data_IF_967516123247
#
_entry.id   IF_967516123247
#
_cell.length_a   1.000
_cell.length_b   1.000
_cell.length_c   1.000
_cell.angle_alpha   90.00
_cell.angle_beta   90.00
_cell.angle_gamma   90.00
#
_symmetry.space_group_name_H-M   'P 1'
#
loop_
_entity.id
_entity.type
_entity.pdbx_description
1 polymer ?
#
# COMPACT_ATOMS: atom_id res chain seq x y z
N UNK A 1 -13.48 5.57 -15.25
CA UNK A 1 -13.11 6.73 -13.91
C UNK A 1 -12.34 6.39 -12.99
N UNK A 2 -11.31 7.69 -12.65
CA UNK A 2 -10.22 7.58 -11.80
C UNK A 2 -10.58 6.74 -10.42
N UNK A 3 -9.68 5.66 -9.87
CA UNK A 3 -10.22 5.12 -8.50
C UNK A 3 -8.96 5.96 -7.59
N UNK A 4 -9.59 6.48 -6.70
CA UNK A 4 -9.70 7.31 -5.74
C UNK A 4 -9.42 7.52 -4.65
N UNK A 5 -8.70 7.29 -3.79
CA UNK A 5 -8.88 7.65 -1.94
C UNK A 5 -7.98 7.74 -1.10
N UNK A 6 -8.71 7.19 -0.13
CA UNK A 6 -7.55 7.99 1.07
C UNK A 6 -7.24 6.45 2.39
N UNK A 7 -6.31 7.15 3.09
CA UNK A 7 -6.54 6.14 4.64
C UNK A 7 -7.66 6.59 5.25
N UNK A 8 -8.02 5.73 5.70
CA UNK A 8 -10.00 5.90 6.85
C UNK A 8 -9.81 4.96 8.26
N UNK A 9 -10.31 5.78 8.82
CA UNK A 9 -10.69 5.07 10.04
C UNK A 9 -11.43 3.47 10.27
N UNK A 10 -10.57 2.45 10.65
CA UNK A 10 -11.60 0.95 10.51
C UNK A 10 -12.22 1.22 12.07
N UNK A 11 -12.44 2.39 13.23
CA UNK A 11 -12.92 2.15 14.00
C UNK A 11 -14.52 1.99 14.42
N UNK A 12 -15.35 2.73 12.95
CA UNK A 12 -16.40 2.50 13.49
C UNK A 12 -17.33 1.06 12.09
N UNK A 13 -16.01 0.72 11.45
CA UNK A 13 -16.27 -0.60 10.93
C UNK A 13 -16.37 -0.32 9.35
N UNK A 14 -16.85 -1.47 8.21
CA UNK A 14 -16.77 -1.61 7.01
C UNK A 14 -17.46 -0.53 6.20
N UNK A 15 -18.94 -0.47 6.60
CA UNK A 15 -20.39 0.34 6.21
C UNK A 15 -19.62 1.88 6.34
N UNK A 16 -19.51 2.02 7.69
CA UNK A 16 -18.75 3.25 7.98
C UNK A 16 -17.94 4.21 6.91
N UNK A 17 -16.76 3.15 6.66
CA UNK A 17 -15.82 3.24 5.75
C UNK A 17 -16.17 3.90 4.45
N UNK A 18 -16.94 2.78 3.56
CA UNK A 18 -17.54 2.97 2.47
C UNK A 18 -18.52 4.53 2.59
N UNK A 19 -19.16 4.92 3.61
CA UNK A 19 -20.05 6.26 3.39
C UNK A 19 -19.15 7.49 3.36
N UNK A 20 -18.30 7.19 4.29
CA UNK A 20 -17.02 8.15 4.71
C UNK A 20 -16.46 8.12 3.31
N UNK A 21 -15.85 7.66 2.49
CA UNK A 21 -15.41 7.37 1.31
C UNK A 21 -16.36 8.31 0.33
N UNK A 22 -17.41 7.85 0.04
CA UNK A 22 -18.31 8.72 -0.57
C UNK A 22 -18.64 9.92 -0.28
N UNK A 23 -18.98 10.08 1.05
CA UNK A 23 -18.60 11.35 1.13
C UNK A 23 -17.99 12.92 0.91
N UNK A 24 -16.88 12.03 0.85
CA UNK A 24 -15.32 13.19 0.53
C UNK A 24 -15.05 12.83 -0.96
N UNK A 25 -16.16 12.04 -2.12
CA UNK A 25 -16.46 11.92 -3.50
C UNK A 25 -14.88 11.14 -3.74
N UNK A 26 -14.33 10.04 -2.85
CA UNK A 26 -13.91 8.89 -2.95
C UNK A 26 -14.37 7.35 -3.72
N UNK A 27 -13.91 6.93 -4.45
CA UNK A 27 -14.33 5.57 -4.93
C UNK A 27 -13.64 4.54 -4.46
N UNK A 28 -12.56 4.33 -3.36
CA UNK A 28 -11.78 3.11 -2.86
C UNK A 28 -11.24 3.67 -1.87
N UNK A 29 -10.68 2.72 -0.75
CA UNK A 29 -10.40 3.76 0.51
C UNK A 29 -8.69 2.87 1.08
N UNK A 30 -8.19 3.10 2.07
CA UNK A 30 -7.50 2.34 2.17
C UNK A 30 -8.07 2.32 4.20
N UNK A 31 -6.98 1.14 4.63
CA UNK A 31 -7.30 1.17 6.09
C UNK A 31 -6.26 0.55 7.10
N UNK A 32 -6.19 0.33 8.12
CA UNK A 32 -5.79 0.18 8.86
C UNK A 32 -6.30 -1.89 9.45
N UNK A 33 -5.84 -2.82 9.19
CA UNK A 33 -6.34 -4.35 9.94
C UNK A 33 -7.02 -3.99 11.13
N UNK A 34 -6.02 -3.35 11.85
CA UNK A 34 -5.77 -3.21 13.21
C UNK A 34 -5.24 -2.33 14.07
N UNK A 35 -4.96 -1.67 15.20
CA UNK A 35 -4.40 -0.53 15.77
C UNK A 35 -2.72 -0.83 15.06
N UNK A 36 -1.97 -0.21 14.32
CA UNK A 36 -0.92 0.33 13.53
C UNK A 36 0.00 0.19 14.28
N UNK A 37 -0.16 0.44 15.80
CA UNK A 37 0.61 0.24 16.76
C UNK A 37 0.72 -1.42 17.43
N UNK A 38 0.41 -1.79 16.64
CA UNK A 38 0.09 -3.83 17.12
C UNK A 38 -0.95 -3.74 18.00
N UNK A 39 -1.55 -4.65 17.93
CA UNK A 39 -2.16 -5.05 18.89
C UNK A 39 -3.91 -5.94 18.42
N UNK A 40 -4.60 -6.51 19.12
CA UNK A 40 -5.56 -7.19 19.13
C UNK A 40 -6.15 -6.85 18.05
N UNK A 41 -7.19 -7.08 17.27
CA UNK A 41 -8.31 -7.00 16.41
C UNK A 41 -9.03 -7.50 17.19
N UNK A 42 -10.36 -5.94 16.44
CA UNK A 42 -11.69 -6.26 17.24
C UNK A 42 -12.56 -7.87 15.99
N UNK A 43 -13.18 -8.35 17.03
CA UNK A 43 -14.22 -9.42 16.31
C UNK A 43 -14.60 -8.58 15.17
N UNK A 44 -14.32 -9.45 13.73
CA UNK A 44 -15.13 -9.40 12.94
C UNK A 44 -16.23 -9.33 12.50
N UNK A 45 -17.09 -8.06 12.35
CA UNK A 45 -18.75 -8.36 12.50
C UNK A 45 -19.15 -8.14 10.85
N UNK A 46 -19.92 -9.88 9.93
CA UNK A 46 -20.10 -10.37 9.40
C UNK A 46 -21.34 -9.43 8.90
N UNK A 47 -22.18 -8.95 9.16
CA UNK A 47 -22.97 -8.19 9.30
C UNK A 47 -22.59 -6.53 8.86
N UNK A 48 -21.86 -6.33 9.04
CA UNK A 48 -21.04 -5.10 8.98
C UNK A 48 -20.62 -5.15 7.63
N UNK A 49 -20.03 -6.48 7.76
CA UNK A 49 -18.93 -6.87 6.40
C UNK A 49 -20.36 -7.21 4.78
N UNK A 50 -21.29 -7.58 5.05
CA UNK A 50 -22.72 -7.46 4.16
C UNK A 50 -23.15 -6.43 3.71
N UNK A 51 -23.29 -5.54 4.96
CA UNK A 51 -23.97 -4.75 4.43
C UNK A 51 -22.81 -3.36 3.74
N UNK A 52 -21.89 -3.66 3.99
CA UNK A 52 -20.84 -2.76 3.47
C UNK A 52 -20.21 -3.75 1.86
N UNK A 53 -20.47 -4.39 1.74
CA UNK A 53 -20.03 -5.17 0.11
C UNK A 53 -21.71 -4.90 -0.70
N UNK A 54 -23.10 -4.66 0.24
CA UNK A 54 -24.25 -4.53 -0.55
C UNK A 54 -23.96 -2.77 -0.95
N UNK A 55 -23.51 -1.97 0.01
CA UNK A 55 -23.07 -0.68 -0.19
C UNK A 55 -22.15 -0.39 -1.00
N UNK A 56 -21.18 -1.37 -1.29
CA UNK A 56 -19.85 -0.35 -2.19
C UNK A 56 -20.90 -0.91 -3.52
N UNK A 57 -21.04 -1.88 -3.92
CA UNK A 57 -21.39 -2.44 -4.61
C UNK A 57 -22.70 -1.16 -5.91
N UNK A 58 -23.56 -1.00 -4.77
CA UNK A 58 -24.35 0.08 -5.25
C UNK A 58 -23.93 1.50 -5.40
N UNK A 59 -23.07 2.17 -4.92
CA UNK A 59 -22.24 3.08 -5.32
C UNK A 59 -20.74 3.34 -5.85
N UNK A 60 -20.76 1.95 -6.01
CA UNK A 60 -19.47 1.78 -7.19
C UNK A 60 -18.14 1.76 -6.40
N UNK A 61 -17.87 1.48 -5.21
CA UNK A 61 -16.30 1.55 -4.76
C UNK A 61 -15.86 0.37 -5.39
N UNK A 62 -14.46 0.89 -5.86
CA UNK A 62 -13.80 -0.32 -6.34
C UNK A 62 -12.79 -1.19 -5.16
N UNK A 63 -11.82 -1.86 -5.89
CA UNK A 63 -10.85 -2.36 -4.52
C UNK A 63 -10.43 -1.48 -3.60
N UNK A 64 -10.32 -1.87 -2.19
CA UNK A 64 -9.91 -1.12 -1.13
C UNK A 64 -8.85 -1.92 -0.90
N UNK A 65 -7.94 -1.46 0.11
CA UNK A 65 -6.78 -1.83 0.49
C UNK A 65 -6.76 -1.47 1.90
N UNK A 66 -6.38 -3.02 2.61
CA UNK A 66 -6.11 -3.53 3.37
C UNK A 66 -4.84 -3.24 3.99
N UNK A 67 -4.15 -2.08 5.44
CA UNK A 67 -2.54 -2.05 5.41
C UNK A 67 -2.33 -3.05 6.71
N UNK A 68 -1.37 -3.50 6.48
CA UNK A 68 -0.66 -4.51 7.77
C UNK A 68 -0.31 -3.31 8.86
N UNK A 69 -0.75 -3.14 9.92
CA UNK A 69 0.10 -2.61 10.83
C UNK A 69 1.52 -2.08 10.49
N UNK A 70 1.97 -1.05 10.41
CA UNK A 70 3.66 -0.68 10.25
C UNK A 70 4.73 -1.13 11.53
N UNK A 71 4.09 -1.30 11.88
CA UNK A 71 5.59 -1.82 13.39
C UNK A 71 5.34 -3.69 12.77
N UNK A 72 4.31 -4.26 12.16
CA UNK A 72 4.91 -5.52 11.76
C UNK A 72 6.21 -5.56 11.04
N UNK A 73 7.02 -6.79 11.69
CA UNK A 73 8.51 -6.59 10.70
C UNK A 73 8.94 -7.88 11.18
N UNK A 74 8.25 -8.35 9.56
CA UNK A 74 8.66 -10.40 9.12
C UNK A 74 10.02 -10.56 9.51
N UNK A 75 11.14 -9.29 8.92
CA UNK A 75 12.55 -10.42 8.85
C UNK A 75 13.08 -9.07 10.39
N UNK A 76 12.69 -8.86 11.56
CA UNK A 76 13.29 -8.95 12.54
C UNK A 76 14.25 -9.51 12.90
N UNK A 77 15.35 -9.45 13.41
CA UNK A 77 16.47 -10.53 14.48
C UNK A 77 15.85 -11.59 15.11
N UNK A 78 14.86 -10.83 15.92
CA UNK A 78 14.20 -11.06 17.25
C UNK A 78 13.00 -12.58 16.73
N UNK A 79 13.19 -13.59 16.95
CA UNK A 79 12.07 -14.72 16.10
C UNK A 79 10.50 -14.14 16.98
N UNK A 80 10.59 -13.80 17.94
CA UNK A 80 9.20 -13.87 18.61
C UNK A 80 8.59 -12.56 18.16
N UNK A 81 9.49 -11.71 17.25
CA UNK A 81 8.84 -10.57 16.72
C UNK A 81 8.57 -10.92 15.09
N UNK A 82 9.29 -11.89 14.38
CA UNK A 82 8.77 -12.38 13.46
C UNK A 82 7.58 -13.51 13.10
N UNK A 83 7.38 -14.08 14.36
CA UNK A 83 6.07 -15.51 14.96
C UNK A 83 4.77 -13.98 15.23
N UNK A 84 5.14 -13.10 15.76
CA UNK A 84 3.95 -12.12 15.90
C UNK A 84 3.54 -11.47 14.55
N UNK A 85 4.31 -11.14 13.61
CA UNK A 85 4.26 -10.21 12.20
C UNK A 85 3.60 -11.42 11.70
N UNK A 86 4.28 -12.90 11.80
CA UNK A 86 3.25 -13.97 10.99
C UNK A 86 1.85 -14.20 11.26
N UNK A 87 1.99 -14.63 12.62
CA UNK A 87 0.49 -14.92 12.75
C UNK A 87 -0.70 -13.79 12.73
N UNK A 88 -0.28 -12.01 13.03
CA UNK A 88 -1.17 -11.01 12.94
C UNK A 88 -1.30 -10.71 11.00
N UNK A 89 -0.61 -11.31 10.04
CA UNK A 89 -0.70 -11.09 8.80
C UNK A 89 -1.94 -12.55 8.39
N UNK A 90 -1.45 -13.35 9.11
CA UNK A 90 -2.83 -14.66 8.58
C UNK A 90 -3.94 -14.37 9.15
N UNK A 91 -3.70 -14.05 10.56
CA UNK A 91 -5.37 -13.14 10.84
C UNK A 91 -5.86 -12.06 9.84
N UNK A 92 -5.39 -11.25 9.48
CA UNK A 92 -5.73 -10.36 8.69
C UNK A 92 -5.89 -11.02 7.09
N UNK A 93 -5.34 -11.68 6.79
CA UNK A 93 -5.55 -12.27 5.43
C UNK A 93 -6.81 -12.49 5.41
N UNK A 94 -6.87 -13.78 6.64
CA UNK A 94 -8.60 -14.74 6.60
C UNK A 94 -9.34 -13.61 6.88
N UNK A 95 -9.13 -12.40 7.37
CA UNK A 95 -10.61 -11.63 7.39
C UNK A 95 -10.78 -11.08 6.34
N UNK A 96 -9.76 -10.82 5.55
CA UNK A 96 -9.94 -10.24 3.82
C UNK A 96 -10.75 -11.42 3.06
N UNK A 97 -10.66 -12.40 3.74
CA UNK A 97 -11.57 -13.76 2.86
C UNK A 97 -12.87 -13.36 2.79
N UNK A 98 -13.14 -12.44 3.85
CA UNK A 98 -14.85 -12.01 3.85
C UNK A 98 -14.76 -10.82 2.77
N UNK A 99 -13.96 -10.30 2.00
CA UNK A 99 -13.89 -9.20 1.23
C UNK A 99 -12.98 -9.76 0.58
N UNK A 100 -13.67 -10.36 -0.52
CA UNK A 100 -12.77 -10.90 -1.85
C UNK A 100 -12.29 -10.15 -3.04
N UNK A 101 -11.41 -10.48 -3.31
CA UNK A 101 -10.96 -9.72 -4.55
C UNK A 101 -10.37 -8.18 -4.09
N UNK A 102 -9.91 -7.75 -3.01
CA UNK A 102 -9.09 -6.85 -2.64
C UNK A 102 -7.55 -6.76 -2.00
N UNK A 103 -6.91 -6.20 -2.02
CA UNK A 103 -5.33 -5.85 -1.59
C UNK A 103 -5.39 -5.91 0.08
N UNK A 104 -4.13 -6.71 -0.26
CA UNK A 104 -3.44 -6.14 1.79
C UNK A 104 -2.28 -5.94 1.29
N UNK A 105 -1.59 -4.87 1.96
CA UNK A 105 -0.52 -4.18 1.54
C UNK A 105 0.36 -4.25 2.97
N UNK A 106 1.90 -3.69 2.58
CA UNK A 106 2.50 -4.09 3.78
C UNK A 106 4.09 -3.88 3.73
N UNK A 107 4.56 -3.29 4.60
CA UNK A 107 6.00 -2.94 4.42
C UNK A 107 6.45 -4.27 4.88
N UNK A 108 7.45 -4.33 3.43
CA UNK A 108 8.52 -5.65 3.77
C UNK A 108 9.36 -5.85 4.98
N UNK A 109 9.49 -4.70 5.66
CA UNK A 109 10.44 -4.75 7.31
C UNK A 109 11.77 -4.22 7.09
N UNK A 110 12.26 -4.35 8.00
CA UNK A 110 13.81 -4.21 8.77
C UNK A 110 14.88 -4.85 8.75
N UNK A 111 16.20 -5.50 8.21
CA UNK A 111 16.85 -6.41 8.84
C UNK A 111 17.50 -6.03 9.96
N UNK A 112 17.99 -4.82 10.44
CA UNK A 112 18.46 -4.64 11.62
C UNK A 112 19.99 -4.70 11.64
N UNK A 113 20.15 -4.60 10.91
CA UNK A 113 22.14 -5.46 10.52
C UNK A 113 21.78 -6.30 10.12
N UNK A 114 21.00 -7.68 10.25
CA UNK A 114 21.06 -8.90 9.45
C UNK A 114 21.82 -8.96 8.06
N UNK A 115 21.23 -7.67 7.37
CA UNK A 115 21.51 -7.95 5.88
C UNK A 115 20.39 -8.10 5.43
N UNK A 116 20.66 -7.61 3.96
CA UNK A 116 19.07 -7.83 3.06
C UNK A 116 18.79 -9.16 2.51
N UNK A 117 20.14 -10.19 2.41
CA UNK A 117 19.55 -11.52 2.09
C UNK A 117 19.10 -12.08 2.86
N UNK A 118 19.46 -12.14 3.95
CA UNK A 118 19.02 -12.59 5.69
C UNK A 118 17.74 -12.23 5.45
N UNK A 119 16.89 -11.16 5.60
CA UNK A 119 16.20 -10.52 5.84
C UNK A 119 15.07 -11.04 4.37
N UNK A 120 15.58 -11.25 3.08
CA UNK A 120 14.59 -11.49 2.30
C UNK A 120 14.35 -13.04 2.50
N UNK A 121 15.43 -13.44 2.90
CA UNK A 121 14.82 -15.12 3.49
C UNK A 121 13.79 -15.41 4.63
N UNK A 122 13.71 -14.43 5.71
CA UNK A 122 12.94 -14.54 6.25
C UNK A 122 11.42 -13.91 5.93
N UNK A 123 11.26 -13.04 4.88
CA UNK A 123 10.05 -12.44 4.30
C UNK A 123 9.67 -13.57 3.69
N UNK A 124 10.46 -14.74 2.97
CA UNK A 124 9.71 -15.00 1.64
C UNK A 124 9.20 -16.38 2.62
N UNK A 125 10.24 -16.76 3.83
CA UNK A 125 9.08 -17.80 4.80
C UNK A 125 8.28 -17.13 5.34
N UNK A 126 8.02 -16.50 5.63
CA UNK A 126 6.87 -15.99 6.67
C UNK A 126 5.90 -15.51 5.26
N UNK A 127 6.07 -15.60 4.01
CA UNK A 127 5.12 -15.36 3.07
C UNK A 127 4.56 -16.88 2.57
N UNK A 128 5.65 -17.58 2.66
CA UNK A 128 5.26 -19.01 2.08
C UNK A 128 4.24 -19.63 3.18
N UNK A 129 4.57 -19.85 4.46
CA UNK A 129 3.70 -19.73 5.69
C UNK A 129 2.08 -19.42 5.64
N UNK A 130 1.73 -17.96 5.18
CA UNK A 130 0.92 -17.62 5.44
C UNK A 130 0.06 -17.73 4.12
N UNK A 131 0.51 -17.63 2.76
CA UNK A 131 0.04 -17.68 1.33
C UNK A 131 -0.83 -19.51 1.54
N UNK A 132 -1.73 -18.87 0.69
CA UNK A 132 -2.58 -20.30 0.45
C UNK A 132 -3.21 -20.08 -0.99
N UNK A 133 -3.32 -21.50 -1.49
CA UNK A 133 -3.82 -21.47 -3.27
C UNK A 133 -5.13 -20.74 -3.57
N UNK A 134 -5.71 -20.92 -2.84
CA UNK A 134 -7.45 -20.86 -2.64
C UNK A 134 -7.72 -18.74 -2.45
N UNK A 135 -7.04 -18.00 -2.17
CA UNK A 135 -6.73 -16.91 -1.15
C UNK A 135 -6.99 -16.09 -2.92
N UNK A 136 -8.14 -15.08 -2.02
CA UNK A 136 -8.77 -14.15 -3.00
C UNK A 136 -8.20 -12.36 -3.01
N UNK A 137 -7.31 -12.86 -1.69
CA UNK A 137 -6.72 -11.37 -1.94
C UNK A 137 -5.41 -11.55 -2.56
N UNK A 138 -5.14 -10.18 -2.94
CA UNK A 138 -3.53 -10.07 -3.19
C UNK A 138 -3.00 -9.28 -2.35
N UNK A 139 -1.61 -9.52 -2.36
CA UNK A 139 -0.49 -9.43 -1.15
C UNK A 139 0.59 -8.34 -1.89
N UNK A 140 0.47 -7.24 -1.22
CA UNK A 140 1.32 -6.04 -1.89
C UNK A 140 2.65 -6.07 -0.77
N UNK A 141 3.81 -6.08 -1.69
CA UNK A 141 4.81 -5.25 -1.12
C UNK A 141 5.46 -4.00 -1.41
N UNK A 142 5.26 -3.46 -0.27
CA UNK A 142 5.32 -1.68 -0.73
C UNK A 142 6.52 -1.40 -1.38
N UNK A 143 6.81 -0.61 -2.20
CA UNK A 143 7.87 0.34 -1.93
C UNK A 143 8.61 1.32 -1.29
N UNK A 144 9.85 1.03 -0.33
CA UNK A 144 10.26 1.66 0.37
C UNK A 144 11.22 2.76 0.56
N UNK A 145 11.20 4.20 0.68
CA UNK A 145 12.45 5.24 0.90
C UNK A 145 13.66 4.61 1.29
N UNK A 146 14.22 3.52 1.80
CA UNK A 146 15.20 3.13 2.29
C UNK A 146 15.84 3.67 3.43
N UNK A 147 15.25 4.37 4.48
CA UNK A 147 15.27 4.37 5.90
C UNK A 147 16.03 3.88 7.00
N UNK A 148 17.37 4.02 6.90
CA UNK A 148 18.05 3.22 8.15
C UNK A 148 18.25 1.98 7.65
N UNK A 149 17.44 0.21 7.71
CA UNK A 149 17.77 -0.73 6.98
C UNK A 149 16.10 -1.33 6.70
N UNK A 150 15.72 -0.93 5.96
CA UNK A 150 14.12 -0.80 5.29
C UNK A 150 14.57 -1.85 4.51
N UNK A 151 14.04 -2.95 3.97
CA UNK A 151 14.17 -4.17 2.78
C UNK A 151 12.90 -3.09 1.85
N UNK A 152 13.28 -3.21 0.29
CA UNK A 152 12.24 -3.02 -0.39
C UNK A 152 12.34 -1.70 -1.19
N UNK A 153 13.66 -1.18 -0.82
CA UNK A 153 14.34 0.10 -1.35
C UNK A 153 14.23 0.01 -2.45
N UNK A 154 14.84 -1.21 -3.28
CA UNK A 154 15.32 -0.92 -4.04
C UNK A 154 14.14 -2.09 -5.69
N UNK A 155 13.80 -2.19 -6.91
CA UNK A 155 13.10 -2.93 -7.31
C UNK A 155 13.43 -4.22 -7.33
N UNK A 156 14.69 -4.64 -7.58
CA UNK A 156 15.75 -6.42 -6.89
C UNK A 156 15.42 -6.33 -5.56
N UNK A 157 15.74 -6.16 -4.85
CA UNK A 157 14.89 -6.34 -3.47
C UNK A 157 13.83 -6.65 -3.32
N UNK A 158 12.30 -6.13 -4.12
CA UNK A 158 11.55 -6.62 -3.84
C UNK A 158 11.10 -7.55 -5.03
N UNK A 159 11.84 -7.94 -6.08
CA UNK A 159 11.90 -9.12 -6.94
C UNK A 159 12.57 -10.38 -6.47
N UNK A 160 13.29 -10.31 -5.61
CA UNK A 160 13.83 -11.28 -5.03
C UNK A 160 13.15 -12.06 -3.97
N UNK A 161 12.35 -10.89 -3.49
CA UNK A 161 11.08 -11.30 -2.59
C UNK A 161 10.04 -11.87 -2.90
N UNK A 162 9.65 -11.82 -4.16
CA UNK A 162 8.80 -11.89 -5.24
C UNK A 162 9.01 -13.58 -5.56
N UNK A 163 10.00 -13.58 -6.26
CA UNK A 163 11.13 -14.86 -7.37
C UNK A 163 10.74 -16.12 -5.54
N UNK A 164 11.11 -15.72 -5.12
CA UNK A 164 11.45 -17.03 -3.84
C UNK A 164 10.22 -17.41 -3.00
N UNK A 165 9.43 -16.64 -3.46
CA UNK A 165 8.33 -16.90 -2.66
C UNK A 165 7.25 -18.02 -3.79
N UNK A 166 7.36 -19.18 -3.17
CA UNK A 166 6.03 -20.49 -3.70
C UNK A 166 4.58 -19.49 -4.81
N UNK A 167 4.26 -18.81 -3.72
CA UNK A 167 3.11 -18.40 -4.57
C UNK A 167 3.11 -17.17 -4.74
N UNK A 168 3.86 -17.27 -5.68
CA UNK A 168 4.04 -16.03 -6.05
C UNK A 168 3.13 -14.83 -6.93
N UNK A 169 2.46 -15.66 -7.70
CA UNK A 169 0.81 -14.90 -8.56
C UNK A 169 0.07 -14.34 -7.07
N UNK A 170 -0.20 -14.79 -5.81
CA UNK A 170 -0.73 -14.10 -4.64
C UNK A 170 -0.10 -12.66 -4.52
N UNK A 171 1.18 -12.45 -5.16
CA UNK A 171 1.96 -11.42 -4.90
C UNK A 171 1.43 -10.02 -5.94
N UNK A 172 2.17 -8.85 -5.19
CA UNK A 172 1.87 -7.60 -6.12
C UNK A 172 3.07 -6.72 -5.24
N UNK A 173 2.77 -5.56 -6.09
CA UNK A 173 3.58 -4.70 -5.22
C UNK A 173 2.78 -3.19 -5.44
N UNK A 174 2.90 -2.41 -4.09
CA UNK A 174 2.16 -0.78 -4.03
C UNK A 174 3.40 -0.13 -4.24
N UNK A 175 3.11 0.51 -5.30
CA UNK A 175 4.35 1.79 -5.56
C UNK A 175 3.43 3.27 -4.98
N UNK A 176 4.54 3.77 -3.87
CA UNK A 176 4.42 5.06 -2.64
C UNK A 176 5.65 5.89 -3.37
N UNK A 177 4.54 7.14 -3.93
CA UNK A 177 5.40 8.14 -4.98
C UNK A 177 6.23 8.81 -3.68
N UNK A 178 6.36 8.81 -2.76
CA UNK A 178 6.99 9.32 -1.46
C UNK A 178 8.47 8.57 -1.33
N UNK A 179 7.93 7.17 -1.21
CA UNK A 179 9.05 6.51 -0.85
C UNK A 179 10.02 6.13 -1.82
N UNK A 180 9.34 5.68 -3.15
CA UNK A 180 10.27 5.69 -4.04
C UNK A 180 11.22 7.42 -4.56
N UNK A 181 10.55 8.40 -4.75
CA UNK A 181 11.20 9.78 -4.19
C UNK A 181 12.40 9.44 -3.60
N UNK A 182 11.85 9.07 -1.93
CA UNK A 182 12.74 9.12 -1.41
C UNK A 182 14.13 8.58 -1.17
N UNK A 183 13.96 6.99 -1.82
CA UNK A 183 14.65 6.12 -2.26
C UNK A 183 15.79 6.78 -3.75
N UNK A 184 15.29 7.13 -4.60
CA UNK A 184 16.12 8.01 -5.14
C UNK A 184 15.65 7.92 -6.54
N UNK A 185 14.87 7.22 -6.46
CA UNK A 185 13.86 7.22 -8.05
C UNK A 185 12.96 9.08 -8.49
N UNK A 186 14.03 9.65 -9.41
CA UNK A 186 13.37 10.78 -9.51
C UNK A 186 12.43 10.78 -10.79
N UNK A 187 10.79 10.50 -9.71
CA UNK A 187 10.06 10.40 -10.72
C UNK A 187 9.05 11.88 -11.17
N UNK A 188 10.13 12.99 -10.38
CA UNK A 188 9.78 14.08 -10.49
C UNK A 188 10.23 14.34 -12.39
N UNK A 189 11.22 13.53 -12.84
CA UNK A 189 11.84 14.44 -14.45
C UNK A 189 12.01 13.56 -14.89
N UNK A 190 12.26 12.24 -14.58
CA UNK A 190 12.04 10.72 -15.25
C UNK A 190 11.34 9.60 -14.81
N UNK A 191 9.51 10.30 -14.87
CA UNK A 191 8.98 8.97 -14.66
C UNK A 191 8.81 7.88 -15.61
N UNK A 192 9.43 7.99 -16.89
CA UNK A 192 9.16 7.00 -18.06
C UNK A 192 10.32 6.24 -17.44
N UNK A 193 11.24 6.43 -17.54
CA UNK A 193 12.63 6.05 -16.70
C UNK A 193 12.34 5.12 -16.08
N UNK A 194 11.71 5.21 -14.48
CA UNK A 194 11.17 4.71 -13.18
C UNK A 194 10.34 3.87 -13.75
N UNK A 195 9.76 3.73 -14.32
CA UNK A 195 8.53 2.76 -14.93
C UNK A 195 9.35 1.89 -15.64
N UNK A 196 10.47 2.09 -16.54
CA UNK A 196 10.83 1.16 -17.16
C UNK A 196 11.54 0.64 -16.66
N UNK A 197 12.55 0.56 -15.48
CA UNK A 197 12.92 0.07 -14.98
C UNK A 197 12.34 -1.01 -14.03
N UNK A 198 11.11 -0.36 -13.18
CA UNK A 198 10.43 -1.28 -12.96
C UNK A 198 9.59 -2.43 -13.45
N UNK A 199 9.81 -1.94 -15.06
CA UNK A 199 8.81 -2.91 -16.20
C UNK A 199 10.07 -3.87 -16.21
N UNK A 200 11.73 -3.87 -16.12
CA UNK A 200 12.32 -4.50 -16.33
C UNK A 200 12.82 -5.54 -15.53
N UNK A 201 12.81 -5.30 -13.87
CA UNK A 201 13.18 -5.60 -12.89
C UNK A 201 11.51 -6.48 -12.26
N UNK A 202 10.62 -6.21 -11.74
CA UNK A 202 9.81 -6.98 -11.62
C UNK A 202 8.38 -7.12 -12.48
N UNK A 203 8.50 -6.42 -13.77
CA UNK A 203 7.01 -6.42 -14.82
C UNK A 203 5.92 -5.46 -13.94
N UNK A 204 5.21 -4.89 -15.45
CA UNK A 204 4.02 -3.64 -14.39
C UNK A 204 3.15 -4.48 -14.12
N UNK A 205 2.44 -5.61 -14.68
CA UNK A 205 2.02 -6.12 -14.14
C UNK A 205 1.83 -6.73 -12.74
N UNK A 206 2.64 -6.66 -11.97
CA UNK A 206 2.55 -6.62 -10.38
C UNK A 206 2.07 -5.53 -9.95
N UNK A 207 2.30 -4.65 -10.53
CA UNK A 207 2.19 -2.95 -9.82
C UNK A 207 0.22 -3.03 -9.76
N UNK A 208 -0.28 -2.83 -8.67
CA UNK A 208 -1.61 -3.30 -8.06
C UNK A 208 -2.18 -2.40 -7.49
N UNK A 209 -1.28 -1.37 -7.01
CA UNK A 209 -1.88 0.22 -6.24
C UNK A 209 -0.57 1.16 -5.92
N UNK A 210 -1.22 2.59 -6.02
CA UNK A 210 -0.60 3.12 -5.89
C UNK A 210 -0.66 4.22 -4.49
N UNK A 211 0.54 4.34 -3.24
CA UNK A 211 0.43 5.36 -2.71
C UNK A 211 0.51 6.44 -3.31
N UNK A 212 0.04 7.84 -3.20
CA UNK A 212 0.07 9.10 -3.98
C UNK A 212 0.65 10.07 -2.52
N UNK A 213 1.61 10.00 -2.92
CA UNK A 213 1.94 11.04 -1.41
C UNK A 213 3.04 12.33 -2.31
N UNK A 214 3.20 13.35 -1.57
CA UNK A 214 4.50 14.28 -1.67
C UNK A 214 4.95 14.23 -1.24
N UNK A 215 6.59 14.18 -0.72
CA UNK A 215 7.75 14.23 0.05
C UNK A 215 7.92 15.46 0.65
N UNK A 216 8.40 16.09 2.15
CA UNK A 216 9.05 16.57 2.48
C UNK A 216 9.89 16.97 2.34
N UNK A 217 10.87 15.62 1.57
CA UNK A 217 12.42 15.60 1.38
C UNK A 217 12.58 15.51 -0.12
N UNK A 218 13.87 16.32 -0.40
CA UNK A 218 14.11 15.89 -1.95
C UNK A 218 14.40 14.56 -2.33
N UNK A 219 14.37 14.08 -3.47
CA UNK A 219 15.00 12.96 -3.76
C UNK A 219 16.37 12.18 -3.13
N UNK A 220 16.14 11.26 -3.26
CA UNK A 220 17.15 10.22 -2.32
C UNK A 220 17.29 10.90 -0.88
N UNK A 221 16.82 11.47 -0.33
CA UNK A 221 16.50 11.78 0.92
C UNK A 221 16.20 10.49 2.34
N UNK A 222 15.86 9.44 1.53
CA UNK A 222 15.55 8.42 2.45
C UNK A 222 15.30 8.77 4.23
N UNK A 223 13.80 9.46 3.99
CA UNK A 223 13.09 9.72 5.08
C UNK A 223 11.74 9.26 5.51
N UNK A 224 10.95 9.42 4.28
CA UNK A 224 10.16 8.78 4.65
C UNK A 224 8.78 9.68 5.96
N UNK A 225 8.51 10.86 4.74
CA UNK A 225 7.92 11.68 5.04
C UNK A 225 6.69 12.71 3.94
N UNK A 226 5.47 12.15 4.08
CA UNK A 226 4.43 12.41 3.27
C UNK A 226 4.23 13.99 4.00
N UNK A 227 3.85 14.75 2.48
CA UNK A 227 3.33 16.24 2.33
C UNK A 227 1.79 15.83 1.75
N UNK A 228 1.37 17.33 2.06
CA UNK A 228 0.26 17.39 1.26
C UNK A 228 0.66 17.41 -0.08
N UNK A 229 -0.55 16.75 -0.98
CA UNK A 229 -0.67 17.35 -2.44
C UNK A 229 -0.20 18.55 -2.60
N UNK A 230 1.18 18.85 -3.76
CA UNK A 230 1.48 19.48 -4.41
C UNK A 230 2.30 20.80 -3.37
N UNK A 231 2.15 20.32 -1.94
CA UNK A 231 3.31 21.30 -0.93
C UNK A 231 4.83 20.48 -1.09
N UNK A 232 4.87 19.37 -1.47
CA UNK A 232 6.37 18.88 -0.87
C UNK A 232 7.33 19.31 -2.36
N UNK A 233 8.37 17.98 -2.33
CA UNK A 233 9.22 18.28 -3.34
C UNK A 233 9.09 17.61 -4.24
N UNK A 234 7.66 16.35 -5.02
CA UNK A 234 7.39 16.07 -5.85
C UNK A 234 6.80 16.98 -6.84
N UNK A 235 5.60 17.70 -5.93
CA UNK A 235 4.92 19.12 -6.27
C UNK A 235 4.02 17.96 -7.36
N UNK A 236 2.98 18.97 -7.51
CA UNK A 236 1.52 18.37 -8.09
C UNK A 236 1.61 18.31 -9.68
N UNK A 237 2.45 18.61 -10.18
CA UNK A 237 2.55 18.59 -11.58
C UNK A 237 3.07 17.15 -11.69
N UNK A 238 4.26 16.77 -11.04
CA UNK A 238 4.57 15.75 -10.94
C UNK A 238 3.42 14.42 -10.72
N UNK A 239 2.69 14.60 -9.33
CA UNK A 239 2.12 13.69 -9.28
C UNK A 239 0.68 13.75 -10.28
N UNK A 240 0.54 14.82 -11.06
CA UNK A 240 -0.49 14.69 -11.79
C UNK A 240 0.01 13.54 -12.97
N UNK A 241 1.26 13.76 -13.38
CA UNK A 241 1.66 12.86 -14.22
C UNK A 241 1.49 10.86 -14.00
N UNK A 242 1.74 11.19 -12.99
CA UNK A 242 1.39 9.65 -12.28
C UNK A 242 0.26 8.98 -12.86
N UNK A 243 -0.89 10.20 -12.01
CA UNK A 243 -2.39 9.86 -12.19
C UNK A 243 -2.57 9.90 -13.15
N UNK A 244 -2.49 10.43 -14.68
CA UNK A 244 -2.90 10.74 -15.73
C UNK A 244 -1.54 9.96 -16.53
N UNK A 245 -1.23 8.91 -16.21
CA UNK A 245 -0.07 7.72 -16.69
C UNK A 245 -0.91 6.88 -17.63
N UNK A 246 -0.71 5.93 -18.76
CA UNK A 246 -1.76 5.62 -19.34
C UNK A 246 -1.65 3.90 -18.59
N UNK A 247 -0.42 3.71 -18.19
CA UNK A 247 -0.44 2.32 -17.47
C UNK A 247 -0.96 2.37 -15.74
N UNK A 248 -0.97 3.59 -15.56
CA UNK A 248 -1.12 3.78 -14.15
C UNK A 248 -2.70 4.48 -13.76
N UNK A 249 -3.32 5.05 -14.16
CA UNK A 249 -4.62 5.48 -14.39
C UNK A 249 -5.41 4.48 -13.99
N UNK A 250 -5.45 3.35 -13.92
CA UNK A 250 -6.58 2.30 -13.84
C UNK A 250 -6.34 1.86 -12.60
N UNK A 251 -5.65 1.83 -11.99
CA UNK A 251 -4.93 1.39 -10.79
C UNK A 251 -5.50 2.27 -9.26
N UNK A 252 -5.96 1.11 -8.23
CA UNK A 252 -6.41 2.35 -7.05
C UNK A 252 -5.06 3.31 -6.88
N UNK A 253 -5.64 4.58 -6.45
CA UNK A 253 -4.64 5.43 -6.03
C UNK A 253 -5.47 6.26 -4.56
N UNK A 254 -4.33 6.08 -3.38
CA UNK A 254 -4.70 5.93 -2.11
C UNK A 254 -3.74 7.30 -1.47
N UNK A 255 -4.07 8.22 -1.15
CA UNK A 255 -3.79 9.05 -0.22
C UNK A 255 -3.49 8.98 1.40
N UNK A 256 -1.95 9.15 1.68
CA UNK A 256 -2.15 9.06 3.07
C UNK A 256 -1.05 10.21 3.35
N UNK A 257 -1.73 11.27 2.48
CA UNK A 257 -1.37 12.64 3.29
C UNK A 257 -1.48 12.97 4.87
N UNK A 258 -0.65 14.01 5.44
CA UNK A 258 -1.16 14.46 6.55
C UNK A 258 -2.30 15.32 6.70
N UNK A 259 -3.24 14.82 6.02
CA UNK A 259 -4.71 15.33 6.23
C UNK A 259 -5.90 15.05 7.46
N UNK A 260 -6.75 15.80 7.70
CA UNK A 260 -8.18 15.41 8.53
C UNK A 260 -8.89 15.11 7.02
N UNK A 261 -10.03 14.27 6.94
CA UNK A 261 -11.50 13.90 6.46
C UNK A 261 -11.40 15.41 5.68
N UNK A 262 -11.80 16.55 5.86
CA UNK A 262 -11.65 17.69 5.13
C UNK A 262 -10.60 18.16 4.50
N UNK A 263 -9.67 17.95 4.45
CA UNK A 263 -8.41 18.17 3.34
C UNK A 263 -8.22 16.87 2.39
N UNK A 264 -8.30 15.70 2.99
CA UNK A 264 -8.91 14.68 1.98
C UNK A 264 -9.66 15.03 1.05
N UNK A 265 -10.55 15.47 1.04
CA UNK A 265 -11.82 16.13 0.21
C UNK A 265 -11.43 17.08 -0.42
N UNK A 266 -10.77 17.86 0.15
CA UNK A 266 -10.71 18.79 -1.59
C UNK A 266 -9.50 18.56 -1.95
N UNK A 267 -8.29 17.36 -1.43
CA UNK A 267 -7.18 16.72 -1.86
C UNK A 267 -7.76 16.03 -3.27
N UNK A 268 -8.77 14.87 -2.98
CA UNK A 268 -10.00 14.05 -3.87
C UNK A 268 -10.14 15.01 -5.02
N UNK A 269 -11.12 16.12 -4.60
CA UNK A 269 -11.44 16.63 -5.66
C UNK A 269 -10.53 17.96 -6.62
N UNK A 270 -9.19 18.54 -6.28
CA UNK A 270 -8.33 18.83 -7.00
C UNK A 270 -7.60 17.94 -8.00
N UNK A 271 -7.51 17.02 -7.41
CA UNK A 271 -7.09 15.40 -8.38
C UNK A 271 -7.65 15.02 -9.17
N UNK A 272 -9.32 15.26 -9.23
CA UNK A 272 -9.77 14.69 -9.70
C UNK A 272 -10.90 15.86 -11.00
N UNK A 273 -10.46 17.35 -10.69
CA UNK A 273 -10.55 18.27 -11.62
C UNK A 273 -9.20 18.71 -12.38
N UNK A 274 -8.41 18.24 -12.00
CA UNK A 274 -7.00 17.90 -12.65
C UNK A 274 -6.77 16.46 -14.01
N UNK A 275 -7.37 15.28 -13.18
CA UNK A 275 -7.70 13.94 -14.06
C UNK A 275 -7.77 14.05 -15.27
N UNK A 276 -7.26 13.76 -16.88
CA UNK A 276 -7.40 13.62 -17.92
C UNK A 276 -8.21 11.96 -17.85
#
# INVERSE_FOLDING_TARGET
MLTLGCHLSASAGYLHMGQEAISIGANTFQFFTRNPRGGTAKPLDLADVAAYLDFASAHGIGQIVAHAPYTLNGCSADPAIRDFARRTMLDDLQRLDHLPGNLYNFHPGSHVKQGVEVATEQICDMLNAILWQDMKTTVLLETMAGKGSEVGRTFEELHAIIDRTELNDKLGVCLDTCHVSDAGYDIVNHLEDVLADFDRVIGLNRLKAIHLNDSKNPCGAHKDRHEQIGKGYIGLEALMRVVNHPTLKNLPFELETPNDLAGYAAEIKQIRELAE
#
